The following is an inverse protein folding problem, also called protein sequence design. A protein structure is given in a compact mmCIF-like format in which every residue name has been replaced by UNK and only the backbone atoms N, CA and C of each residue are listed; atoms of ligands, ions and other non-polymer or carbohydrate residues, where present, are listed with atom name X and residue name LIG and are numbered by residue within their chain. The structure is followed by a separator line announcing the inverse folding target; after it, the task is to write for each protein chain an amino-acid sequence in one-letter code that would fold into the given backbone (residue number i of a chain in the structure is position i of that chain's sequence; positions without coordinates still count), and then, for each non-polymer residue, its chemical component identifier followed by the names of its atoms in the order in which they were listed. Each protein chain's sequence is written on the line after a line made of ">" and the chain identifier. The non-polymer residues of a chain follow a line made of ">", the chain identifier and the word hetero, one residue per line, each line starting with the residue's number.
data_IF_263647059615
#
_entry.id   IF_263647059615
#
_cell.length_a   1.000
_cell.length_b   1.000
_cell.length_c   1.000
_cell.angle_alpha   90.00
_cell.angle_beta   90.00
_cell.angle_gamma   90.00
#
_symmetry.space_group_name_H-M   'P 1'
#
loop_
_entity.id
_entity.type
_entity.pdbx_description
1 polymer ?
#
# COMPACT_ATOMS: atom_id res chain seq x y z
N UNK A 1 6.99 -2.65 -8.91
CA UNK A 1 5.51 -3.12 -8.69
C UNK A 1 4.42 -2.49 -8.85
N UNK A 2 3.49 -2.30 -10.15
CA UNK A 2 2.15 -1.79 -9.64
C UNK A 2 1.55 -2.68 -9.15
N UNK A 3 0.72 -2.03 -8.01
CA UNK A 3 -0.46 -2.85 -7.05
C UNK A 3 -1.67 -2.20 -7.56
N UNK A 4 -2.68 -2.94 -7.60
CA UNK A 4 -3.76 -3.25 -8.18
C UNK A 4 -4.29 -2.20 -7.73
N UNK A 5 -3.89 -1.25 -6.11
CA UNK A 5 -4.38 0.33 -6.12
C UNK A 5 -4.02 1.01 -7.25
N UNK A 6 -3.05 1.30 -7.73
CA UNK A 6 -2.57 1.44 -8.70
C UNK A 6 -3.13 2.00 -10.12
N UNK A 7 -4.11 0.87 -10.34
CA UNK A 7 -4.70 0.55 -11.71
C UNK A 7 -5.61 0.74 -11.25
N UNK A 8 -6.95 0.87 -10.35
CA UNK A 8 -8.00 0.77 -9.85
C UNK A 8 -8.28 2.80 -10.16
N UNK A 9 -6.91 2.99 -8.66
CA UNK A 9 -7.08 4.83 -8.88
C UNK A 9 -7.40 5.78 -9.54
N UNK A 10 -6.54 5.59 -11.20
CA UNK A 10 -7.01 5.85 -12.08
C UNK A 10 -8.28 5.78 -13.22
N UNK A 11 -9.12 4.79 -12.68
CA UNK A 11 -9.97 4.04 -13.22
C UNK A 11 -11.75 5.21 -12.94
N UNK A 12 -11.04 5.43 -11.53
CA UNK A 12 -12.22 5.93 -10.76
C UNK A 12 -12.27 6.95 -10.26
N UNK A 13 -11.11 7.95 -10.51
CA UNK A 13 -10.80 9.20 -10.50
C UNK A 13 -12.05 10.03 -10.95
N UNK A 14 -13.22 9.64 -11.91
CA UNK A 14 -14.46 10.64 -12.26
C UNK A 14 -14.93 10.62 -10.81
N UNK A 15 -15.21 9.95 -9.83
CA UNK A 15 -16.12 9.94 -8.69
C UNK A 15 -15.21 10.26 -7.82
N UNK A 16 -14.12 10.82 -7.80
CA UNK A 16 -13.08 11.49 -6.98
C UNK A 16 -13.52 12.85 -6.50
N UNK A 17 -14.02 13.25 -5.22
CA UNK A 17 -14.17 14.78 -5.08
C UNK A 17 -12.68 15.15 -4.99
N UNK A 18 -13.00 16.94 -5.59
CA UNK A 18 -11.92 17.55 -5.71
C UNK A 18 -11.10 17.70 -4.01
N UNK A 19 -10.12 17.74 -3.95
CA UNK A 19 -9.08 18.06 -2.77
C UNK A 19 -9.42 19.71 -1.81
N UNK A 20 -10.00 20.34 -3.14
CA UNK A 20 -10.28 21.64 -2.76
C UNK A 20 -11.48 21.97 -1.46
N UNK A 21 -12.27 20.83 -1.38
CA UNK A 21 -12.80 20.85 -0.33
C UNK A 21 -12.22 20.47 1.20
N UNK A 22 -11.00 21.21 1.67
CA UNK A 22 -10.53 20.98 2.72
C UNK A 22 -11.18 20.52 3.88
N UNK A 23 -12.48 21.04 4.19
CA UNK A 23 -13.32 20.20 5.18
C UNK A 23 -13.72 19.03 5.90
N UNK A 24 -13.77 18.23 4.18
CA UNK A 24 -13.73 16.91 4.55
C UNK A 24 -12.24 16.11 4.39
N UNK A 25 -11.33 16.74 4.50
CA UNK A 25 -9.94 16.36 4.62
C UNK A 25 -9.88 16.84 6.44
N UNK A 26 -9.97 17.77 6.86
CA UNK A 26 -9.63 18.08 8.10
C UNK A 26 -10.17 17.62 9.06
N UNK A 27 -9.62 17.40 10.01
CA UNK A 27 -10.45 17.04 12.06
C UNK A 27 -11.09 15.79 11.56
N UNK A 28 -10.66 15.15 10.49
CA UNK A 28 -10.87 13.79 10.40
C UNK A 28 -9.67 12.87 10.57
N UNK A 29 -10.15 11.35 11.58
CA UNK A 29 -9.13 10.40 11.46
C UNK A 29 -9.00 9.83 10.42
N UNK A 30 -7.56 9.86 10.02
CA UNK A 30 -7.29 8.94 8.55
C UNK A 30 -6.37 7.86 8.91
N UNK A 31 -6.47 6.82 8.98
CA UNK A 31 -5.78 5.45 9.43
C UNK A 31 -5.09 5.24 7.98
N UNK A 32 -3.74 5.26 7.98
CA UNK A 32 -3.00 4.24 6.78
C UNK A 32 -3.01 2.83 7.11
N UNK A 33 -3.67 2.93 6.07
CA UNK A 33 -2.93 0.77 5.72
C UNK A 33 -1.86 0.48 5.73
N UNK A 34 -1.49 -0.05 6.79
CA UNK A 34 -0.05 -0.85 6.83
C UNK A 34 -0.65 -2.13 7.24
N UNK A 35 -1.02 -3.13 6.25
CA UNK A 35 -0.53 -4.54 6.34
C UNK A 35 0.67 -5.20 7.06
N UNK A 36 1.62 -4.77 7.19
CA UNK A 36 2.70 -4.76 7.63
C UNK A 36 3.25 -5.11 9.13
N UNK A 37 2.51 -3.99 9.87
CA UNK A 37 3.43 -3.52 11.18
C UNK A 37 2.43 -4.20 12.37
N UNK A 38 0.83 -3.94 11.89
CA UNK A 38 0.00 -4.19 12.60
C UNK A 38 -0.24 -2.67 13.57
N UNK A 39 0.32 -2.14 13.47
CA UNK A 39 0.55 -0.68 13.94
C UNK A 39 -0.26 0.27 13.24
N UNK A 40 -1.66 0.62 13.66
CA UNK A 40 -2.57 1.55 13.56
C UNK A 40 -2.15 3.03 14.07
N UNK A 41 -1.34 3.79 12.65
CA UNK A 41 -1.20 5.44 12.59
C UNK A 41 -2.54 5.83 11.75
N UNK A 42 -3.04 6.74 13.04
CA UNK A 42 -3.73 7.94 12.37
C UNK A 42 -2.79 9.31 11.88
N UNK A 43 -3.37 9.75 10.97
CA UNK A 43 -3.00 11.03 10.97
C UNK A 43 -4.56 12.24 10.56
N UNK A 44 -4.07 13.33 11.55
CA UNK A 44 -5.50 14.28 11.50
C UNK A 44 -4.48 15.59 11.15
N UNK A 45 -5.01 15.88 9.84
CA UNK A 45 -5.42 17.46 9.12
C UNK A 45 -5.71 18.14 9.63
N UNK A 46 -5.04 19.55 10.42
CA UNK A 46 -5.93 20.23 11.49
C UNK A 46 -5.76 22.02 10.44
N UNK A 47 -6.93 22.47 10.62
CA UNK A 47 -6.70 23.73 9.32
C UNK A 47 -6.03 24.82 9.62
N UNK A 48 -5.40 25.01 10.54
CA UNK A 48 -4.08 25.29 11.03
C UNK A 48 -2.58 25.30 10.28
N UNK A 49 -3.01 24.20 9.77
CA UNK A 49 -1.97 23.42 9.00
C UNK A 49 -0.87 22.58 9.85
N UNK A 50 -1.50 22.05 11.34
CA UNK A 50 -0.45 21.23 11.68
C UNK A 50 -0.94 19.82 11.24
N UNK A 51 -0.22 18.75 11.35
CA UNK A 51 -0.73 17.63 11.08
C UNK A 51 -0.13 16.47 12.22
N UNK A 52 -1.24 15.67 12.82
CA UNK A 52 -0.79 15.08 14.19
C UNK A 52 -0.77 13.85 13.44
N UNK A 53 0.24 13.07 13.61
CA UNK A 53 0.68 11.42 13.52
C UNK A 53 0.57 10.69 15.22
N UNK A 54 -0.58 9.94 15.11
CA UNK A 54 -0.72 9.01 16.35
C UNK A 54 -0.59 8.09 15.89
N UNK A 55 0.41 7.46 17.09
CA UNK A 55 1.11 5.86 16.67
C UNK A 55 0.76 5.39 17.86
N UNK A 56 -0.14 4.50 17.98
CA UNK A 56 -0.21 3.92 19.65
C UNK A 56 -0.52 4.77 20.83
N UNK A 57 -1.07 5.69 20.60
CA UNK A 57 -1.25 6.88 21.62
C UNK A 57 -0.42 7.81 21.88
N UNK A 58 1.20 7.50 20.89
CA UNK A 58 1.85 8.37 20.70
C UNK A 58 1.31 9.34 19.89
N UNK A 59 1.83 10.82 19.69
CA UNK A 59 1.77 11.51 18.85
C UNK A 59 2.74 12.59 18.57
N UNK A 60 3.00 12.69 17.30
CA UNK A 60 4.26 13.69 16.24
C UNK A 60 3.41 14.25 15.65
N UNK A 61 4.17 15.92 16.00
CA UNK A 61 3.57 16.99 15.49
C UNK A 61 4.20 16.97 13.81
N UNK A 62 3.68 16.91 12.69
CA UNK A 62 4.40 17.78 11.71
C UNK A 62 3.73 18.76 10.69
N UNK A 63 3.89 19.19 9.48
CA UNK A 63 2.82 20.14 9.12
C UNK A 63 2.44 19.55 7.72
N UNK A 64 1.17 20.22 7.49
CA UNK A 64 0.75 19.96 6.10
C UNK A 64 0.33 21.16 5.36
N UNK A 65 0.35 21.12 4.10
CA UNK A 65 -0.48 22.58 3.03
C UNK A 65 -1.17 21.71 2.00
N UNK A 66 -1.81 22.69 1.92
CA UNK A 66 -2.87 22.46 0.01
C UNK A 66 -2.04 23.54 -0.82
N UNK A 67 -1.15 23.22 -1.54
CA UNK A 67 -0.31 24.11 -2.88
C UNK A 67 -1.05 24.34 -3.93
N UNK A 68 -2.93 23.78 -3.80
CA UNK A 68 -4.04 24.22 -5.11
C UNK A 68 -2.98 22.88 -5.87
N UNK A 69 -4.31 22.84 -7.19
CA UNK A 69 -4.36 21.76 -8.03
C UNK A 69 -3.76 20.38 -7.40
N UNK A 70 -4.58 20.07 -6.92
CA UNK A 70 -4.92 18.91 -6.26
C UNK A 70 -3.71 18.51 -5.42
N UNK A 71 -2.67 19.21 -4.92
CA UNK A 71 -1.51 19.15 -4.36
C UNK A 71 -1.34 19.14 -2.95
N UNK A 72 -0.85 18.13 -1.91
CA UNK A 72 -0.69 18.46 -0.66
C UNK A 72 0.90 18.05 -0.82
N UNK A 73 1.36 19.20 0.45
CA UNK A 73 3.13 18.91 1.26
C UNK A 73 2.71 19.11 2.13
N UNK A 74 2.86 17.40 2.52
CA UNK A 74 3.83 17.40 4.10
C UNK A 74 4.78 17.12 4.56
N UNK A 75 5.36 18.14 5.65
CA UNK A 75 6.66 18.38 6.04
C UNK A 75 6.83 17.92 7.70
N UNK A 76 7.50 16.27 7.39
CA UNK A 76 8.39 15.62 8.52
C UNK A 76 9.66 16.33 8.72
N UNK A 77 9.86 15.84 10.26
CA UNK A 77 11.06 16.66 10.68
C UNK A 77 12.02 15.99 10.45
N UNK A 78 12.18 15.56 9.11
CA UNK A 78 13.27 15.30 8.51
C UNK A 78 13.56 14.95 6.96
N UNK A 79 12.01 15.23 6.47
CA UNK A 79 12.12 15.39 4.86
C UNK A 79 10.71 15.86 4.74
N UNK A 80 10.54 16.45 3.44
CA UNK A 80 9.00 16.77 3.12
C UNK A 80 8.97 16.09 1.65
N UNK A 81 7.45 15.65 1.47
CA UNK A 81 6.67 14.46 0.46
C UNK A 81 5.85 15.57 -0.65
N UNK A 82 6.03 15.51 -1.84
CA UNK A 82 4.67 16.54 -2.26
C UNK A 82 4.18 14.92 -2.90
N UNK A 83 2.72 15.18 -2.64
CA UNK A 83 1.62 14.34 -2.66
C UNK A 83 0.51 15.00 -4.04
N UNK A 84 0.30 14.16 -4.90
CA UNK A 84 -0.39 14.46 -5.79
C UNK A 84 -1.95 13.96 -5.46
N UNK A 85 -3.25 14.62 -5.91
CA UNK A 85 -4.48 13.82 -5.51
C UNK A 85 -4.41 12.58 -6.40
N UNK A 86 -4.95 11.32 -5.73
CA UNK A 86 -5.12 10.72 -6.39
C UNK A 86 -7.08 10.22 -6.78
N UNK A 87 -7.45 9.88 -5.51
CA UNK A 87 -8.38 9.94 -5.22
C UNK A 87 -8.97 10.29 -3.79
N UNK A 88 -10.35 10.91 -3.77
CA UNK A 88 -10.98 11.41 -2.49
C UNK A 88 -12.67 11.12 -1.92
N UNK A 89 -12.95 10.67 -1.00
CA UNK A 89 -14.19 10.63 -0.50
C UNK A 89 -14.09 10.86 0.81
N UNK A 90 -15.30 10.56 1.28
CA UNK A 90 -15.57 10.97 2.55
C UNK A 90 -15.12 9.84 3.23
N UNK A 91 -14.91 8.53 3.10
CA UNK A 91 -14.30 7.09 2.92
C UNK A 91 -12.34 6.47 3.03
N UNK A 92 -12.18 6.96 1.66
CA UNK A 92 -11.08 6.75 1.79
C UNK A 92 -10.42 8.23 0.71
N UNK A 93 -9.08 8.49 1.23
CA UNK A 93 -7.90 9.25 1.02
C UNK A 93 -6.83 8.43 -0.19
N UNK A 94 -6.49 8.92 -1.11
CA UNK A 94 -5.86 8.17 -1.86
C UNK A 94 -4.93 9.31 -2.63
N UNK A 95 -3.43 8.92 -1.67
CA UNK A 95 -2.34 9.90 -2.39
C UNK A 95 -1.18 9.69 -3.16
N UNK A 96 -1.22 9.65 -4.32
CA UNK A 96 -0.19 9.60 -5.23
C UNK A 96 1.58 10.43 -4.35
N UNK A 97 2.39 9.80 -4.29
CA UNK A 97 3.72 10.13 -4.18
C UNK A 97 3.89 11.34 -5.81
N UNK A 98 4.40 12.31 -5.46
CA UNK A 98 5.21 12.61 -6.71
C UNK A 98 6.22 12.29 -7.92
N UNK A 99 6.24 12.09 -9.04
CA UNK A 99 6.88 11.12 -9.78
C UNK A 99 7.08 9.22 -9.60
N UNK A 100 6.19 9.06 -8.41
CA UNK A 100 6.41 7.44 -8.27
C UNK A 100 4.83 7.08 -8.71
N UNK A 101 4.51 5.53 -9.38
CA UNK A 101 3.47 4.92 -9.17
C UNK A 101 3.20 4.53 -7.92
N UNK A 102 3.30 4.83 -6.48
CA UNK A 102 2.98 4.78 -5.20
C UNK A 102 1.89 5.92 -4.81
N UNK A 103 1.07 4.85 -4.08
CA UNK A 103 -0.17 5.66 -3.51
C UNK A 103 0.42 5.17 -1.68
N UNK A 104 -0.39 6.58 -1.23
CA UNK A 104 -0.21 6.40 0.36
C UNK A 104 -2.67 6.33 0.45
N UNK A 105 -2.50 5.02 0.80
CA UNK A 105 -4.24 4.88 1.13
C UNK A 105 -4.33 5.33 2.27
N UNK A 106 -5.10 6.10 3.13
CA UNK A 106 -6.15 6.49 3.95
C UNK A 106 -7.77 5.86 3.88
N UNK A 107 -7.74 5.12 5.14
CA UNK A 107 -9.17 5.27 5.57
C UNK A 107 -10.06 6.25 6.44
N UNK A 108 -10.99 6.93 6.58
CA UNK A 108 -11.84 7.69 7.34
C UNK A 108 -12.13 6.78 8.60
N UNK A 109 -11.70 6.63 9.60
CA UNK A 109 -12.17 6.06 10.97
C UNK A 109 -13.65 6.51 11.34
N UNK A 110 -13.29 7.39 11.36
CA UNK A 110 -14.57 8.51 12.13
C UNK A 110 -15.64 7.87 11.03
N UNK A 111 -16.01 7.45 9.88
CA UNK A 111 -16.66 7.30 8.99
C UNK A 111 -17.09 5.50 8.62
N UNK A 112 -16.38 4.88 9.08
CA UNK A 112 -15.73 3.23 8.90
C UNK A 112 -15.22 2.38 9.94
N UNK A 113 -15.73 2.17 10.65
CA UNK A 113 -15.43 1.07 12.07
C UNK A 113 -14.64 0.00 11.85
N UNK A 114 -15.06 -0.93 11.04
CA UNK A 114 -14.55 -2.09 10.71
C UNK A 114 -14.21 -3.25 9.52
N UNK A 115 -14.73 -2.58 8.53
CA UNK A 115 -14.52 -3.45 7.27
C UNK A 115 -13.26 -3.38 6.13
N UNK A 116 -12.76 -2.09 6.48
CA UNK A 116 -11.40 -1.93 5.90
C UNK A 116 -10.11 -1.48 6.23
N UNK A 117 -10.28 -2.82 7.07
CA UNK A 117 -8.52 -2.73 7.71
C UNK A 117 -7.30 -3.77 6.76
N UNK A 118 -8.20 -4.27 5.65
CA UNK A 118 -7.43 -4.76 4.33
C UNK A 118 -7.21 -4.15 2.95
N UNK A 119 -5.98 -4.06 2.22
CA UNK A 119 -5.83 -4.24 0.98
C UNK A 119 -6.94 -4.65 -0.06
N UNK A 120 -7.46 -5.77 0.44
CA UNK A 120 -8.17 -7.03 -0.40
C UNK A 120 -9.45 -6.17 -0.05
N UNK A 121 -10.04 -5.49 1.29
CA UNK A 121 -11.28 -5.26 1.21
C UNK A 121 -11.22 -3.56 0.91
N UNK A 122 -10.44 -2.84 0.89
CA UNK A 122 -10.46 -1.63 0.17
C UNK A 122 -10.67 -1.91 -1.48
N UNK A 123 -10.03 -2.47 -1.92
CA UNK A 123 -9.69 -3.22 -3.35
C UNK A 123 -11.71 -3.51 -3.33
N UNK A 124 -11.99 -4.71 -2.73
CA UNK A 124 -13.28 -5.00 -2.93
C UNK A 124 -14.41 -3.68 -3.04
N UNK A 125 -14.54 -3.01 -1.89
CA UNK A 125 -15.23 -1.22 -1.95
C UNK A 125 -14.94 -0.42 -3.01
N UNK A 126 -13.75 -0.84 -2.86
CA UNK A 126 -13.79 0.70 -4.51
C UNK A 126 -14.04 0.09 -5.76
N UNK A 127 -14.01 -1.45 -6.13
CA UNK A 127 -14.76 -1.87 -7.27
C UNK A 127 -16.12 -2.07 -6.93
N UNK A 128 -16.63 -2.54 -5.86
CA UNK A 128 -18.78 -2.44 -5.90
C UNK A 128 -19.16 -1.56 -5.78
N UNK A 129 -18.68 -0.25 -5.20
CA UNK A 129 -18.88 1.34 -5.65
C UNK A 129 -18.28 2.12 -6.77
N UNK A 130 -17.47 1.84 -7.43
CA UNK A 130 -17.04 2.70 -8.04
C UNK A 130 -16.77 2.07 -9.80
N UNK A 131 -16.70 0.69 -9.52
CA UNK A 131 -16.71 0.13 -11.13
C UNK A 131 -17.83 -0.77 -11.55
N UNK A 132 -18.85 -0.15 -12.34
CA UNK A 132 -19.75 -0.84 -13.42
C UNK A 132 -19.14 -1.99 -13.90
N UNK A 133 -19.25 -3.16 -13.46
CA UNK A 133 -19.15 -4.58 -13.55
C UNK A 133 -17.90 -5.06 -12.74
N UNK A 134 -17.82 -4.57 -11.40
CA UNK A 134 -16.41 -4.99 -10.74
C UNK A 134 -16.14 -6.40 -10.94
N UNK A 135 -14.39 -6.42 -11.29
CA UNK A 135 -14.45 -7.33 -11.86
C UNK A 135 -14.37 -8.34 -10.88
N UNK A 136 -15.10 -9.28 -11.27
CA UNK A 136 -14.88 -10.76 -9.82
C UNK A 136 -13.78 -11.04 -9.91
N UNK A 137 -12.84 -11.16 -8.91
CA UNK A 137 -12.06 -11.69 -8.54
C UNK A 137 -11.95 -13.33 -8.57
N UNK A 138 -12.52 -14.14 -9.43
CA UNK A 138 -12.44 -15.77 -9.34
C UNK A 138 -11.46 -15.64 -8.25
N UNK A 139 -11.37 -16.48 -7.35
CA UNK A 139 -10.47 -17.09 -6.35
C UNK A 139 -10.57 -18.86 -7.59
N UNK A 140 -9.65 -18.51 -8.30
CA UNK A 140 -9.31 -19.60 -9.13
C UNK A 140 -8.85 -20.52 -8.36
N UNK A 141 -8.95 -21.65 -7.98
CA UNK A 141 -8.73 -22.44 -7.75
C UNK A 141 -7.81 -23.28 -9.26
N UNK A 142 -6.35 -22.91 -8.98
CA UNK A 142 -5.41 -23.38 -10.13
C UNK A 142 -4.96 -24.80 -9.46
N UNK A 143 -5.61 -26.09 -9.94
CA UNK A 143 -5.03 -27.11 -9.39
C UNK A 143 -3.75 -27.82 -9.32
N UNK A 144 -4.14 -28.15 -8.65
CA UNK A 144 -2.20 -28.92 -7.83
C UNK A 144 -1.18 -29.28 -8.74
N UNK A 145 -0.49 -28.89 -9.90
CA UNK A 145 0.73 -29.07 -10.25
C UNK A 145 1.64 -28.53 -9.23
N UNK A 146 2.94 -29.72 -8.88
CA UNK A 146 4.02 -29.67 -8.19
C UNK A 146 5.05 -28.48 -8.57
N UNK A 147 4.65 -27.50 -8.53
CA UNK A 147 5.45 -26.54 -9.25
C UNK A 147 6.99 -26.35 -7.85
N UNK A 148 8.21 -26.75 -8.34
CA UNK A 148 9.81 -26.40 -7.82
C UNK A 148 10.04 -25.33 -8.04
N UNK A 149 11.17 -24.70 -7.31
CA UNK A 149 12.37 -23.72 -7.60
C UNK A 149 13.36 -24.64 -8.35
N UNK A 150 13.86 -24.25 -9.53
CA UNK A 150 14.86 -24.12 -10.28
C UNK A 150 16.15 -23.63 -9.71
N UNK A 151 16.01 -21.97 -10.02
CA UNK A 151 17.58 -21.52 -9.59
C UNK A 151 16.83 -20.64 -9.01
N UNK A 152 17.52 -19.96 -7.94
CA UNK A 152 17.33 -18.59 -7.44
C UNK A 152 18.58 -17.20 -7.96
N UNK A 153 18.29 -16.46 -8.33
CA UNK A 153 19.52 -15.73 -8.77
C UNK A 153 19.34 -14.11 -8.10
N UNK A 154 20.06 -13.99 -7.25
CA UNK A 154 20.65 -12.33 -7.06
C UNK A 154 20.66 -11.34 -7.66
N UNK A 155 19.99 -10.13 -7.61
CA UNK A 155 19.42 -9.38 -8.72
C UNK A 155 20.65 -8.00 -8.65
N UNK A 156 19.93 -7.64 -7.21
CA UNK A 156 20.66 -5.73 -6.67
C UNK A 156 20.71 -6.02 -5.49
N UNK A 157 21.24 -4.83 -5.08
CA UNK A 157 20.54 -4.36 -3.61
C UNK A 157 20.05 -3.21 -4.40
N UNK A 158 18.68 -2.69 -3.33
CA UNK A 158 17.74 -1.50 -3.64
C UNK A 158 17.01 -0.95 -2.10
N UNK A 159 16.37 0.40 -2.24
CA UNK A 159 15.78 0.43 -1.21
C UNK A 159 14.13 1.37 -1.41
N UNK A 160 13.24 0.69 -0.40
CA UNK A 160 12.09 1.08 -0.39
C UNK A 160 11.60 2.53 0.47
N UNK A 161 10.68 3.36 0.53
CA UNK A 161 9.70 3.82 1.61
C UNK A 161 9.54 2.73 2.54
N UNK A 162 9.03 1.73 2.01
CA UNK A 162 8.21 0.71 3.12
C UNK A 162 9.28 -0.61 3.47
N UNK A 163 10.16 -0.91 2.79
CA UNK A 163 10.81 -1.65 3.47
C UNK A 163 12.41 -1.46 4.03
N UNK A 164 12.78 -0.26 3.44
CA UNK A 164 14.51 0.38 4.06
C UNK A 164 15.14 -0.12 2.54
N UNK A 165 16.56 -0.27 3.10
CA UNK A 165 17.41 -1.37 2.28
C UNK A 165 17.09 -2.71 2.28
N UNK A 166 17.02 -3.17 0.60
CA UNK A 166 17.15 -4.02 0.95
C UNK A 166 18.04 -5.36 -0.43
N UNK A 167 17.87 -6.92 -0.46
CA UNK A 167 18.32 -7.62 -1.37
C UNK A 167 17.28 -8.09 -2.12
N UNK A 168 17.99 -7.89 -3.62
CA UNK A 168 16.18 -8.93 -4.22
C UNK A 168 16.86 -9.63 -4.79
N UNK A 169 16.24 -10.82 -5.01
CA UNK A 169 16.44 -11.87 -5.57
C UNK A 169 15.17 -12.46 -6.84
N UNK A 170 15.61 -13.49 -7.64
CA UNK A 170 14.54 -13.86 -8.68
C UNK A 170 14.33 -15.08 -8.50
N UNK A 171 13.65 -15.86 -8.20
CA UNK A 171 13.41 -17.62 -8.37
C UNK A 171 13.20 -18.06 -9.77
N UNK A 172 13.49 -18.75 -10.18
CA UNK A 172 12.96 -19.56 -11.47
C UNK A 172 12.20 -20.39 -11.48
N UNK A 173 10.88 -20.66 -11.44
CA UNK A 173 9.67 -22.11 -11.52
C UNK A 173 10.48 -22.81 -12.64
N UNK A 174 9.87 -24.17 -12.29
CA UNK A 174 9.86 -25.46 -13.19
C UNK A 174 9.14 -25.10 -14.36
N UNK A 175 8.22 -24.35 -14.07
CA UNK A 175 7.24 -24.03 -15.04
C UNK A 175 7.46 -22.86 -16.36
N UNK A 176 8.82 -22.27 -15.60
CA UNK A 176 9.42 -21.18 -16.40
C UNK A 176 8.82 -19.13 -15.88
N UNK A 177 8.16 -19.85 -15.21
CA UNK A 177 7.92 -18.15 -14.31
C UNK A 177 8.82 -17.94 -13.70
N UNK A 178 9.23 -16.53 -13.03
CA UNK A 178 10.03 -16.44 -12.53
C UNK A 178 9.31 -15.18 -11.61
N UNK A 179 9.55 -15.83 -9.60
CA UNK A 179 9.14 -14.74 -8.78
C UNK A 179 10.09 -13.92 -8.10
N UNK A 180 10.32 -12.48 -7.79
CA UNK A 180 10.91 -11.83 -6.77
C UNK A 180 10.71 -11.78 -5.95
N UNK A 181 11.73 -11.63 -5.26
CA UNK A 181 11.62 -11.93 -3.43
C UNK A 181 12.34 -11.37 -2.65
N UNK A 182 12.25 -10.48 -1.83
CA UNK A 182 13.41 -9.57 -1.33
C UNK A 182 13.30 -9.66 -0.02
N UNK A 183 15.10 -9.92 0.74
CA UNK A 183 15.77 -9.51 2.04
C UNK A 183 15.76 -8.43 2.05
N UNK A 184 15.20 -7.67 3.45
CA UNK A 184 15.11 -6.67 4.25
C UNK A 184 16.74 -6.70 4.72
N UNK A 185 17.45 -5.86 5.04
CA UNK A 185 18.99 -5.76 5.77
C UNK A 185 19.05 -5.23 7.11
N UNK A 186 17.96 -4.65 7.56
CA UNK A 186 17.77 -4.23 8.98
C UNK A 186 17.32 -5.54 9.90
N UNK A 187 16.75 -6.32 9.42
CA UNK A 187 16.16 -7.32 9.92
C UNK A 187 16.35 -9.09 9.54
N UNK A 188 16.69 -9.03 8.58
CA UNK A 188 16.89 -10.19 7.73
C UNK A 188 15.98 -10.56 6.99
N UNK A 189 14.63 -10.04 7.18
CA UNK A 189 13.65 -11.28 7.08
C UNK A 189 13.46 -11.07 5.41
N UNK A 190 12.46 -12.15 5.06
CA UNK A 190 12.48 -12.41 3.58
C UNK A 190 10.71 -11.96 3.16
N UNK A 191 10.76 -11.70 2.33
CA UNK A 191 9.58 -10.77 1.96
C UNK A 191 9.06 -10.49 0.58
N UNK A 192 7.65 -11.67 0.16
CA UNK A 192 7.18 -11.85 -1.60
C UNK A 192 6.01 -10.80 -1.35
N UNK A 193 5.96 -9.33 -2.18
CA UNK A 193 5.01 -9.06 -2.56
C UNK A 193 4.03 -9.73 -3.99
N UNK A 194 2.52 -10.40 -3.73
CA UNK A 194 1.89 -10.45 -4.10
C UNK A 194 0.66 -9.27 -4.71
N UNK A 195 -0.08 -9.50 -5.72
CA UNK A 195 -1.00 -8.35 -6.13
C UNK A 195 -2.07 -7.73 -4.63
N UNK A 196 -1.97 -8.15 -4.22
CA UNK A 196 -2.85 -7.94 -3.00
C UNK A 196 -2.32 -8.33 -1.40
N UNK A 197 -1.24 -8.93 -1.09
CA UNK A 197 -0.79 -8.98 0.20
C UNK A 197 0.77 -8.97 -0.28
N UNK A 198 1.30 -8.61 1.37
CA UNK A 198 2.92 -8.70 1.25
C UNK A 198 3.12 -10.10 2.64
N UNK A 199 4.15 -10.93 2.33
CA UNK A 199 3.74 -12.23 3.03
C UNK A 199 5.55 -11.98 3.84
N UNK A 200 5.75 -12.28 5.09
CA UNK A 200 7.19 -12.20 5.50
C UNK A 200 7.17 -13.34 5.34
N UNK A 201 8.64 -13.57 5.92
CA UNK A 201 9.59 -14.92 6.53
C UNK A 201 10.44 -14.55 7.07
N UNK A 202 10.46 -15.53 8.37
CA UNK A 202 11.68 -15.19 9.90
C UNK A 202 13.00 -15.57 8.01
N UNK A 203 13.02 -16.56 7.08
CA UNK A 203 14.05 -16.63 6.97
C UNK A 203 14.12 -16.76 5.26
N UNK A 204 14.81 -17.54 4.77
CA UNK A 204 14.67 -18.11 3.41
C UNK A 204 14.21 -19.20 2.82
N UNK A 205 14.11 -20.19 3.84
CA UNK A 205 13.43 -21.32 3.04
C UNK A 205 12.30 -21.73 4.00
N UNK A 206 11.65 -20.79 4.72
CA UNK A 206 10.28 -20.79 4.97
C UNK A 206 9.75 -20.09 3.56
N UNK A 207 10.32 -18.67 3.15
CA UNK A 207 9.98 -18.08 1.69
C UNK A 207 10.33 -18.77 0.75
N UNK A 208 11.22 -19.76 0.73
CA UNK A 208 10.95 -20.62 -0.87
C UNK A 208 10.20 -21.57 -1.10
N UNK A 209 9.65 -22.81 0.60
CA UNK A 209 8.91 -23.39 0.21
C UNK A 209 7.56 -22.59 0.19
N UNK A 210 7.15 -21.45 0.87
CA UNK A 210 5.91 -20.85 0.36
C UNK A 210 6.25 -20.96 -0.95
N UNK A 211 6.83 -20.90 -1.72
CA UNK A 211 6.95 -19.87 -3.32
C UNK A 211 6.50 -20.76 -3.88
N UNK A 212 6.86 -22.66 -3.12
CA UNK A 212 6.54 -24.17 -4.16
C UNK A 212 5.04 -24.34 -3.88
N UNK A 213 4.59 -23.91 -2.51
CA UNK A 213 3.43 -24.64 -2.05
C UNK A 213 2.09 -23.82 -2.58
N UNK A 214 2.50 -22.45 -2.69
CA UNK A 214 1.30 -21.55 -3.40
C UNK A 214 1.31 -21.31 -4.88
N UNK A 215 1.95 -22.26 -5.59
CA UNK A 215 1.83 -21.92 -7.25
C UNK A 215 2.16 -20.38 -7.75
N UNK A 216 2.57 -19.96 -7.06
CA UNK A 216 2.28 -18.16 -7.97
C UNK A 216 3.01 -17.91 -9.18
#
# INVERSE_FOLDING_TARGET
>A
MKTYIAEIIPKIQKFSQKLDNLSMLTNQHWVVLDELTQVKTVYIFRDNGELLIAVNGKVDKAKWEYLGNSSILIDLKENSYLFRHGFFDENILALKIDNKNEYAILINESKYQKELNSISAIIRFLSQNYIENPLIINKQGLGKQDIFITNIVFKRNGYTFKMGSYKEFSAKLSNGKFIDFYQKKSNEKYFIYNKNEIIIFPDKDTCVKFIEEKNL
#
